data_IF_987677545236
#
_entry.id   IF_987677545236
#
_cell.length_a   1.000
_cell.length_b   1.000
_cell.length_c   1.000
_cell.angle_alpha   90.00
_cell.angle_beta   90.00
_cell.angle_gamma   90.00
#
_symmetry.space_group_name_H-M   'P 1'
#
loop_
_entity.id
_entity.type
_entity.pdbx_description
1 polymer ?
#
# COMPACT_ATOMS: atom_id res chain seq x y z
N UNK A 1 18.16 -6.62 11.15
CA UNK A 1 17.62 -5.59 11.73
C UNK A 1 16.41 -5.43 12.13
N UNK A 2 15.65 -4.87 13.45
CA UNK A 2 14.28 -5.03 13.61
C UNK A 2 14.30 -3.56 12.85
N UNK A 3 13.25 -3.83 11.61
CA UNK A 3 12.42 -2.35 10.97
C UNK A 3 11.02 -2.65 11.40
N UNK A 4 10.66 -1.00 11.26
CA UNK A 4 9.65 -0.31 12.34
C UNK A 4 8.92 0.21 10.49
N UNK A 5 7.83 -0.11 10.59
CA UNK A 5 6.33 0.21 9.31
C UNK A 5 5.38 0.83 10.12
N UNK A 6 5.91 1.78 9.07
CA UNK A 6 4.46 3.01 9.42
C UNK A 6 3.88 3.19 8.85
N UNK A 7 2.34 2.22 8.52
CA UNK A 7 1.42 2.35 7.50
C UNK A 7 0.12 2.56 8.35
N UNK A 8 -1.10 2.86 7.49
CA UNK A 8 -2.20 2.39 7.85
C UNK A 8 -2.73 0.84 7.73
N UNK A 9 -2.48 -0.46 8.27
CA UNK A 9 -2.25 -1.72 8.19
C UNK A 9 -3.82 -1.80 8.57
N UNK A 10 -4.43 -1.25 9.65
CA UNK A 10 -5.59 -1.57 10.33
C UNK A 10 -7.45 -1.07 10.04
N UNK A 11 -7.67 -0.57 8.11
CA UNK A 11 -8.43 -0.39 8.17
C UNK A 11 -9.19 -1.28 7.12
N UNK A 12 -10.67 -1.32 7.12
CA UNK A 12 -11.27 -2.41 6.50
C UNK A 12 -11.59 -2.13 5.10
N UNK A 13 -10.16 -2.16 4.59
CA UNK A 13 -9.54 -1.71 3.21
C UNK A 13 -8.42 -2.87 3.23
N UNK A 14 -8.75 -3.95 2.00
CA UNK A 14 -7.97 -5.25 1.29
C UNK A 14 -6.94 -4.44 0.92
N UNK A 15 -6.65 -3.59 -0.02
CA UNK A 15 -5.23 -2.64 -0.64
C UNK A 15 -4.50 -2.18 0.90
N UNK A 16 -4.92 -1.67 2.46
CA UNK A 16 -4.25 -1.30 3.35
C UNK A 16 -3.53 -2.09 4.01
N UNK A 17 -4.44 -3.79 3.97
CA UNK A 17 -3.55 -4.85 4.34
C UNK A 17 -2.51 -5.81 3.46
N UNK A 18 -2.73 -5.28 2.48
CA UNK A 18 -2.24 -6.11 1.44
C UNK A 18 -0.51 -5.52 1.44
N UNK A 19 -0.83 -3.94 1.07
CA UNK A 19 0.90 -3.37 0.89
C UNK A 19 1.42 -3.65 2.64
N UNK A 20 0.71 -3.67 3.48
CA UNK A 20 1.80 -4.09 5.33
C UNK A 20 1.84 -5.23 4.87
N UNK A 21 1.32 -6.35 4.34
CA UNK A 21 1.69 -7.74 4.51
C UNK A 21 2.72 -7.84 3.47
N UNK A 22 2.63 -6.89 2.18
CA UNK A 22 3.69 -7.46 1.33
C UNK A 22 4.99 -6.72 1.44
N UNK A 23 4.63 -5.54 2.06
CA UNK A 23 6.02 -5.07 3.22
C UNK A 23 6.82 -5.36 3.85
N UNK A 24 6.14 -6.29 4.80
CA UNK A 24 6.31 -6.87 6.11
C UNK A 24 7.30 -8.19 5.76
N UNK A 25 6.33 -8.87 3.84
CA UNK A 25 7.26 -9.87 3.23
C UNK A 25 8.42 -9.76 2.88
N UNK A 26 8.48 -8.81 2.21
CA UNK A 26 9.76 -8.44 1.56
C UNK A 26 10.99 -7.57 2.68
N UNK A 27 10.58 -7.64 3.83
CA UNK A 27 11.91 -7.14 4.46
C UNK A 27 11.94 -8.51 5.68
N UNK A 28 10.95 -9.63 6.01
CA UNK A 28 11.64 -10.45 6.01
C UNK A 28 12.49 -11.60 5.07
N UNK A 29 11.93 -11.64 3.45
CA UNK A 29 12.69 -12.07 2.47
C UNK A 29 14.52 -11.78 2.68
N UNK A 30 14.44 -10.18 3.06
CA UNK A 30 15.42 -9.43 3.02
C UNK A 30 16.65 -10.23 4.42
N UNK A 31 15.92 -10.45 5.50
CA UNK A 31 16.69 -11.27 6.74
C UNK A 31 16.17 -10.18 7.78
N UNK A 32 15.09 -9.29 7.61
CA UNK A 32 14.84 -8.00 8.53
C UNK A 32 13.76 -8.32 9.60
N UNK A 33 13.30 -8.53 10.60
CA UNK A 33 12.25 -8.58 11.46
C UNK A 33 11.21 -7.21 11.38
N UNK A 34 10.37 -7.17 11.18
CA UNK A 34 9.51 -6.09 10.38
C UNK A 34 8.54 -6.43 11.69
N UNK A 35 8.17 -4.85 12.25
CA UNK A 35 7.08 -4.68 13.15
C UNK A 35 6.40 -3.78 12.76
N UNK A 36 4.80 -3.61 13.11
CA UNK A 36 3.98 -2.50 12.41
C UNK A 36 3.90 -1.51 13.41
N UNK A 37 3.95 -0.23 13.04
CA UNK A 37 3.08 0.62 14.16
C UNK A 37 1.81 0.76 14.42
N UNK A 38 1.58 1.29 15.95
CA UNK A 38 -0.08 1.00 16.23
C UNK A 38 -0.26 2.51 16.96
N UNK A 39 -0.38 3.13 15.44
CA UNK A 39 -0.13 4.77 15.61
C UNK A 39 -2.16 4.85 15.93
N UNK A 40 -2.99 4.03 16.03
CA UNK A 40 -4.81 4.53 16.38
C UNK A 40 -4.60 5.31 17.69
N UNK A 41 -5.95 6.25 17.28
CA UNK A 41 -6.28 6.91 18.40
C UNK A 41 -8.06 6.72 18.22
N UNK A 42 -8.79 6.90 19.10
CA UNK A 42 -9.89 6.70 19.60
C UNK A 42 -10.87 7.37 18.63
N UNK A 43 -10.61 8.48 17.95
CA UNK A 43 -11.26 8.99 17.08
C UNK A 43 -11.13 8.17 15.68
N UNK A 44 -10.17 7.73 15.13
CA UNK A 44 -9.64 6.59 13.88
C UNK A 44 -10.41 5.33 14.37
N UNK A 45 -10.11 4.62 15.27
CA UNK A 45 -10.86 3.41 15.36
C UNK A 45 -12.36 4.14 15.30
N UNK A 46 -13.06 4.83 16.25
CA UNK A 46 -14.41 5.08 15.80
C UNK A 46 -14.79 5.56 14.34
N UNK A 47 -14.32 6.51 13.57
CA UNK A 47 -14.40 6.13 12.43
C UNK A 47 -14.51 4.81 11.20
N UNK A 48 -13.26 4.05 11.95
CA UNK A 48 -13.37 2.97 11.10
C UNK A 48 -15.02 1.84 11.51
N UNK A 49 -14.91 1.78 12.59
CA UNK A 49 -16.03 0.74 13.08
C UNK A 49 -17.06 1.48 12.68
N UNK A 50 -17.67 2.75 12.34
CA UNK A 50 -18.64 3.28 11.85
C UNK A 50 -19.26 2.39 10.45
N UNK A 51 -18.15 2.40 9.98
CA UNK A 51 -17.87 1.96 8.33
C UNK A 51 -18.72 0.63 8.51
N UNK A 52 -18.51 -0.35 9.44
CA UNK A 52 -18.98 -1.95 9.58
C UNK A 52 -20.46 -1.84 10.35
N UNK A 53 -21.22 -0.28 10.32
CA UNK A 53 -22.67 -0.11 10.74
C UNK A 53 -23.65 -0.09 9.62
N UNK A 54 -24.29 -1.14 9.52
CA UNK A 54 -25.43 -1.07 8.44
C UNK A 54 -27.24 -1.60 8.81
N UNK A 55 -28.03 -0.70 8.08
CA UNK A 55 -29.19 -1.22 8.92
C UNK A 55 -30.00 -2.31 7.56
N UNK A 56 -29.10 -3.10 6.77
CA UNK A 56 -29.27 -4.23 6.40
C UNK A 56 -29.04 -5.56 6.71
N UNK A 57 -29.92 -6.56 7.15
CA UNK A 57 -29.82 -7.45 8.07
C UNK A 57 -28.46 -8.45 7.57
N UNK A 58 -28.46 -8.92 5.58
CA UNK A 58 -27.77 -9.49 4.43
C UNK A 58 -26.28 -8.46 4.93
N UNK A 59 -26.21 -6.73 4.81
CA UNK A 59 -25.04 -6.54 4.45
C UNK A 59 -24.07 -6.48 6.32
N UNK A 60 -24.79 -6.30 7.30
CA UNK A 60 -24.42 -6.82 8.52
C UNK A 60 -24.14 -8.07 8.98
N UNK A 61 -24.29 -9.21 8.70
CA UNK A 61 -24.17 -10.13 7.99
C UNK A 61 -22.87 -10.40 7.68
N UNK A 62 -22.82 -10.06 6.16
CA UNK A 62 -21.58 -9.52 5.65
C UNK A 62 -20.29 -8.38 6.25
N UNK A 63 -20.45 -7.68 6.84
CA UNK A 63 -19.76 -6.61 7.80
C UNK A 63 -19.22 -7.61 8.61
N UNK A 64 -19.78 -8.33 9.59
CA UNK A 64 -19.73 -9.16 10.39
C UNK A 64 -18.50 -10.64 10.00
N UNK A 65 -18.80 -10.99 9.36
CA UNK A 65 -17.85 -11.75 8.35
C UNK A 65 -16.15 -11.08 8.09
N UNK A 66 -16.41 -10.15 7.45
CA UNK A 66 -15.60 -8.98 7.67
C UNK A 66 -15.05 -8.45 8.53
N UNK A 67 -15.48 -8.23 9.08
CA UNK A 67 -14.62 -7.34 10.35
C UNK A 67 -13.97 -9.17 10.91
N UNK A 68 -14.32 -10.11 11.40
CA UNK A 68 -13.60 -11.27 11.52
C UNK A 68 -12.49 -11.75 10.71
N UNK A 69 -12.80 -12.12 9.63
CA UNK A 69 -11.03 -11.69 8.53
C UNK A 69 -10.35 -10.71 8.95
N UNK A 70 -10.62 -9.84 8.76
CA UNK A 70 -9.68 -8.56 8.79
C UNK A 70 -8.46 -8.71 10.69
N UNK A 71 -10.01 -9.03 11.21
CA UNK A 71 -8.90 -9.27 12.94
C UNK A 71 -7.83 -10.32 13.02
N UNK A 72 -8.58 -11.45 11.94
CA UNK A 72 -7.72 -12.04 11.99
C UNK A 72 -6.50 -12.32 11.10
N UNK A 73 -6.68 -11.55 10.05
CA UNK A 73 -5.23 -11.31 9.28
C UNK A 73 -4.27 -9.78 10.00
N UNK A 74 -5.22 -9.20 10.81
CA UNK A 74 -4.40 -8.36 11.83
C UNK A 74 -3.48 -8.76 12.49
N UNK A 75 -3.52 -10.12 13.44
CA UNK A 75 -2.84 -10.76 14.09
C UNK A 75 -1.68 -11.15 13.76
N UNK A 76 -1.50 -11.22 11.85
CA UNK A 76 -0.55 -11.71 11.34
C UNK A 76 0.91 -10.64 11.89
N UNK A 77 0.29 -9.13 12.20
CA UNK A 77 0.99 -8.41 12.41
C UNK A 77 2.04 -8.58 14.05
N UNK A 78 3.24 -8.28 13.93
CA UNK A 78 3.93 -7.75 15.47
C UNK A 78 3.56 -6.64 15.56
N UNK A 79 2.89 -6.04 16.11
CA UNK A 79 2.74 -4.31 16.98
C UNK A 79 3.54 -4.28 17.73
N UNK A 80 3.60 -2.51 17.58
CA UNK A 80 4.47 -1.73 18.34
C UNK A 80 3.99 -0.42 18.83
N UNK A 81 4.41 -0.07 19.87
CA UNK A 81 3.65 1.10 20.33
C UNK A 81 4.71 2.32 19.37
N UNK A 82 3.60 3.82 18.88
CA UNK A 82 4.97 4.86 18.74
C UNK A 82 6.35 4.66 19.51
N UNK A 83 6.06 4.69 20.72
CA UNK A 83 7.41 4.76 21.55
C UNK A 83 8.81 3.81 21.40
N UNK A 84 7.77 2.48 21.11
CA UNK A 84 8.65 1.08 20.77
C UNK A 84 9.64 1.40 19.14
N UNK A 85 8.72 2.14 18.34
CA UNK A 85 9.35 2.51 17.13
C UNK A 85 10.73 2.97 17.08
N UNK A 86 10.58 4.13 18.51
CA UNK A 86 12.33 5.10 18.26
C UNK A 86 13.48 3.79 18.64
N UNK A 87 13.04 2.50 19.29
CA UNK A 87 13.96 1.61 19.33
C UNK A 87 14.40 0.80 18.29
N UNK A 88 13.53 0.66 17.00
CA UNK A 88 13.72 0.39 16.17
C UNK A 88 15.20 0.31 15.18
N UNK A 89 16.17 -0.30 14.33
CA UNK A 89 17.00 0.00 13.94
C UNK A 89 16.53 0.49 12.34
N UNK A 90 15.49 1.12 11.94
CA UNK A 90 15.22 1.77 11.04
C UNK A 90 13.81 1.69 10.80
N UNK A 91 13.00 2.27 9.93
CA UNK A 91 11.67 3.01 9.88
C UNK A 91 11.50 2.85 8.66
N UNK A 92 10.59 2.07 8.14
CA UNK A 92 10.04 2.30 6.62
C UNK A 92 8.39 2.73 6.83
N UNK A 93 8.12 4.29 6.02
CA UNK A 93 6.80 4.53 5.89
C UNK A 93 6.26 3.87 4.54
N UNK A 94 4.85 4.01 4.37
CA UNK A 94 4.42 3.69 3.36
C UNK A 94 3.67 2.22 3.21
N UNK A 95 3.26 1.60 1.70
CA UNK A 95 3.32 2.57 0.60
C UNK A 95 2.13 3.26 -0.07
N UNK A 96 0.99 2.98 1.27
CA UNK A 96 -0.34 3.46 0.57
C UNK A 96 -0.22 5.18 0.59
N UNK A 97 -1.51 5.96 0.26
CA UNK A 97 -1.44 6.92 0.83
C UNK A 97 -0.97 8.44 1.94
N UNK A 98 0.05 7.44 2.44
CA UNK A 98 0.10 7.94 3.76
C UNK A 98 0.34 9.58 3.98
N UNK A 99 0.44 10.32 2.41
CA UNK A 99 0.91 11.76 2.41
C UNK A 99 -0.78 12.55 2.16
N UNK A 100 -1.80 11.74 1.91
CA UNK A 100 -2.62 12.47 1.66
C UNK A 100 -3.64 13.19 2.75
N UNK A 101 -3.25 13.95 3.38
CA UNK A 101 -4.08 15.11 4.29
C UNK A 101 -5.15 15.61 3.91
N UNK A 102 -5.75 15.47 2.75
CA UNK A 102 -6.71 16.23 2.92
C UNK A 102 -7.72 14.95 3.55
N UNK A 103 -7.85 13.49 3.83
CA UNK A 103 -8.14 12.57 4.48
C UNK A 103 -7.53 12.63 6.35
N UNK A 104 -8.73 12.92 7.26
CA UNK A 104 -8.58 13.54 8.40
C UNK A 104 -7.67 12.43 9.44
N UNK A 105 -7.24 11.27 8.75
CA UNK A 105 -6.92 10.00 9.51
C UNK A 105 -4.92 10.53 9.19
N UNK A 106 -5.34 10.79 8.02
CA UNK A 106 -3.55 11.08 8.18
C UNK A 106 -3.08 12.59 7.82
N UNK A 107 -3.78 13.67 8.36
CA UNK A 107 -3.50 14.72 8.66
C UNK A 107 -2.88 15.14 9.82
N UNK A 108 -3.85 14.14 10.58
CA UNK A 108 -2.85 14.24 12.00
C UNK A 108 -2.22 13.41 12.93
N UNK A 109 -1.69 13.17 11.65
CA UNK A 109 -0.48 11.69 12.46
C UNK A 109 0.96 12.40 11.47
N UNK A 110 1.64 13.23 11.68
CA UNK A 110 3.33 13.66 11.48
C UNK A 110 4.23 12.51 11.07
N UNK A 111 4.08 11.39 12.15
CA UNK A 111 4.59 10.14 12.19
C UNK A 111 4.81 9.68 10.18
N UNK A 112 3.68 9.88 10.00
CA UNK A 112 3.40 9.56 8.24
C UNK A 112 4.24 10.36 7.78
N UNK A 113 4.85 11.45 8.23
CA UNK A 113 5.60 12.11 7.42
C UNK A 113 7.27 12.05 7.84
N UNK A 114 7.92 11.10 8.90
CA UNK A 114 8.62 10.89 9.26
C UNK A 114 9.13 11.96 10.48
N UNK A 115 8.22 12.55 11.18
CA UNK A 115 8.44 13.49 12.38
C UNK A 115 8.31 12.76 13.47
N UNK A 116 9.21 12.80 14.78
CA UNK A 116 8.93 11.85 15.81
C UNK A 116 10.13 11.18 15.69
N UNK A 117 10.83 10.68 14.70
CA UNK A 117 11.59 9.49 14.34
C UNK A 117 13.01 10.65 14.04
N UNK A 118 13.82 11.35 14.73
CA UNK A 118 14.52 12.15 14.86
C UNK A 118 16.94 10.97 14.77
N UNK A 119 15.64 10.01 15.40
CA UNK A 119 17.33 9.28 16.12
C UNK A 119 17.67 8.14 15.00
N UNK A 120 16.08 7.42 14.17
CA UNK A 120 16.42 6.69 13.73
C UNK A 120 16.55 7.07 12.09
N UNK A 121 17.08 6.05 11.24
CA UNK A 121 16.76 6.12 10.01
C UNK A 121 15.65 5.76 9.32
N UNK A 122 15.00 7.12 8.59
CA UNK A 122 13.81 6.70 7.92
C UNK A 122 13.89 6.73 7.01
N UNK A 123 12.96 5.81 6.03
CA UNK A 123 12.54 5.71 4.40
C UNK A 123 11.55 5.76 4.61
N UNK A 124 10.94 6.86 3.65
CA UNK A 124 9.26 6.83 3.00
C UNK A 124 10.02 6.03 1.85
N UNK A 125 8.69 4.66 1.66
CA UNK A 125 8.81 3.78 0.01
C UNK A 125 7.73 3.87 -0.58
N UNK A 126 7.26 4.08 -1.47
CA UNK A 126 6.37 3.91 -2.73
C UNK A 126 5.11 4.66 -2.25
N UNK A 127 5.12 5.67 -1.54
CA UNK A 127 4.11 6.70 -0.54
C UNK A 127 3.44 7.77 -1.67
N UNK A 128 1.97 7.95 -1.63
CA UNK A 128 1.68 8.67 -2.60
C UNK A 128 0.51 9.96 -1.71
N UNK A 129 0.93 10.88 -2.17
CA UNK A 129 -0.02 12.04 -1.93
C UNK A 129 -1.33 11.89 -2.21
N UNK A 130 -2.36 11.09 -3.20
CA UNK A 130 -3.18 11.09 -3.77
C UNK A 130 -3.67 13.00 -4.11
N UNK A 131 -4.38 13.33 -3.40
CA UNK A 131 -5.24 14.65 -4.29
C UNK A 131 -4.51 15.93 -2.88
N UNK A 132 -3.54 15.53 -2.28
CA UNK A 132 -2.90 16.52 -1.56
C UNK A 132 -1.67 17.30 -2.43
N UNK A 133 -2.02 18.86 -1.98
CA UNK A 133 -1.12 19.55 -2.88
C UNK A 133 0.04 20.13 -1.93
N UNK A 134 1.20 20.62 -2.63
CA UNK A 134 2.09 21.27 -1.72
C UNK A 134 2.00 22.23 -0.89
N UNK A 135 1.06 23.08 -0.91
CA UNK A 135 0.40 24.02 0.07
C UNK A 135 -0.52 23.56 1.10
N UNK A 136 -0.80 22.08 0.77
CA UNK A 136 -1.72 21.54 1.72
C UNK A 136 -0.69 21.19 2.76
N UNK A 137 0.31 21.02 2.97
CA UNK A 137 1.47 20.16 3.68
C UNK A 137 2.68 20.68 3.66
N UNK A 138 2.36 22.32 3.41
CA UNK A 138 3.78 23.39 3.67
C UNK A 138 3.20 23.77 5.08
N UNK A 139 1.80 24.09 5.07
CA UNK A 139 1.23 24.92 6.06
C UNK A 139 1.58 23.79 7.71
N UNK A 140 2.28 23.12 7.52
CA UNK A 140 2.44 22.22 9.06
C UNK A 140 3.56 22.10 8.95
N UNK A 141 4.33 22.93 9.73
CA UNK A 141 5.99 22.64 10.00
C UNK A 141 6.62 21.07 10.96
N UNK A 142 5.62 20.27 11.52
CA UNK A 142 5.98 18.95 11.66
C UNK A 142 6.05 18.09 10.21
N UNK A 143 5.18 18.31 9.68
CA UNK A 143 5.70 17.83 7.82
C UNK A 143 6.59 18.45 7.22
N UNK A 144 7.19 19.52 7.04
CA UNK A 144 8.10 19.78 6.65
C UNK A 144 9.42 19.52 7.42
N UNK A 145 9.48 19.20 8.41
CA UNK A 145 10.62 18.50 9.18
C UNK A 145 10.92 17.53 9.19
N UNK A 146 9.80 16.61 9.20
CA UNK A 146 9.60 14.99 8.61
C UNK A 146 10.09 14.95 7.86
N UNK A 147 9.97 15.42 6.42
CA UNK A 147 10.04 15.04 4.84
C UNK A 147 11.36 15.52 4.73
N UNK A 148 11.77 16.51 5.32
CA UNK A 148 13.23 17.01 5.44
C UNK A 148 14.42 16.19 5.97
N UNK A 149 14.02 15.10 6.70
CA UNK A 149 14.81 14.37 7.85
C UNK A 149 15.01 12.98 7.24
N UNK A 150 13.96 12.25 6.08
CA UNK A 150 13.67 11.06 5.79
C UNK A 150 15.28 10.94 4.86
N UNK A 151 15.72 9.87 5.17
CA UNK A 151 17.24 9.23 5.14
C UNK A 151 16.99 8.93 3.26
N UNK A 152 16.10 8.27 2.94
CA UNK A 152 15.40 8.22 1.70
C UNK A 152 14.20 8.28 1.54
N UNK A 153 13.96 8.63 0.01
CA UNK A 153 11.95 8.56 -0.53
C UNK A 153 12.05 8.17 -1.89
N UNK A 154 10.95 7.24 -1.75
CA UNK A 154 10.03 7.16 -3.12
C UNK A 154 9.20 7.04 -3.39
N UNK A 155 8.52 7.22 -4.27
CA UNK A 155 6.91 7.37 -4.67
C UNK A 155 6.57 6.23 -5.96
N UNK A 156 5.12 6.73 -5.89
CA UNK A 156 4.73 5.49 -6.51
C UNK A 156 3.71 6.22 -7.77
N UNK A 157 3.71 7.46 -7.81
CA UNK A 157 3.05 8.24 -8.86
C UNK A 157 3.70 9.65 -9.63
N UNK A 158 3.55 10.32 -10.57
CA UNK A 158 4.25 11.68 -10.77
C UNK A 158 3.76 12.67 -9.96
N UNK A 159 2.73 12.65 -9.43
CA UNK A 159 2.22 14.25 -8.67
C UNK A 159 2.87 14.15 -7.40
N UNK A 160 2.91 13.27 -6.37
CA UNK A 160 3.49 12.64 -5.36
C UNK A 160 5.03 12.90 -5.12
N UNK A 161 5.81 12.34 -6.88
CA UNK A 161 6.81 12.84 -7.32
C UNK A 161 7.01 14.85 -7.36
N UNK A 162 6.65 15.36 -8.17
CA UNK A 162 6.77 17.00 -8.34
C UNK A 162 6.29 17.92 -6.85
N UNK A 163 5.10 16.98 -5.54
CA UNK A 163 5.14 17.73 -4.51
C UNK A 163 6.06 17.69 -3.83
N UNK A 164 7.00 16.89 -3.65
CA UNK A 164 8.25 16.08 -2.79
C UNK A 164 9.14 16.95 -3.05
N UNK A 165 9.36 17.58 -4.55
CA UNK A 165 10.33 18.24 -4.99
C UNK A 165 10.22 19.63 -4.96
N UNK A 166 8.86 19.92 -4.86
CA UNK A 166 8.49 21.39 -4.53
C UNK A 166 8.70 21.74 -3.10
N UNK A 167 8.34 20.56 -2.46
CA UNK A 167 8.50 21.02 -0.41
C UNK A 167 9.64 21.02 -0.31
N UNK A 168 10.95 20.25 -0.90
CA UNK A 168 12.50 19.66 -0.42
C UNK A 168 13.31 19.91 -1.43
N UNK A 169 13.06 20.12 -3.01
CA UNK A 169 14.12 20.67 -3.67
C UNK A 169 14.76 19.01 -4.03
N UNK A 170 14.62 18.18 -3.34
CA UNK A 170 15.32 16.91 -3.46
C UNK A 170 14.24 16.12 -4.62
N UNK A 171 14.90 15.23 -5.50
CA UNK A 171 13.97 14.25 -6.18
C UNK A 171 14.01 13.19 -5.08
N UNK A 172 12.97 12.24 -5.90
CA UNK A 172 12.58 11.02 -5.32
C UNK A 172 11.86 9.85 -6.76
N UNK A 173 12.81 8.65 -7.08
CA UNK A 173 12.56 7.91 -7.63
C UNK A 173 10.51 7.64 -7.87
N UNK A 174 10.34 6.86 -9.03
CA UNK A 174 9.43 6.89 -8.67
C UNK A 174 9.18 4.51 -9.32
N UNK A 175 8.91 4.39 -8.16
CA UNK A 175 8.96 2.88 -7.75
C UNK A 175 7.87 2.21 -7.44
N UNK A 176 7.36 0.52 -8.06
CA UNK A 176 6.24 0.28 -7.96
C UNK A 176 6.06 -0.23 -6.35
N UNK A 177 4.44 -0.06 -5.99
CA UNK A 177 3.89 -0.36 -4.63
C UNK A 177 4.82 -2.00 -4.14
N UNK A 178 5.05 -2.63 -3.17
CA UNK A 178 5.85 -3.60 -2.87
C UNK A 178 4.47 -4.35 -3.09
N UNK A 179 3.12 -4.96 -2.88
CA UNK A 179 1.86 -5.74 -3.44
C UNK A 179 2.68 -6.19 -4.51
N UNK A 180 3.09 -5.52 -5.81
CA UNK A 180 3.70 -5.74 -6.52
C UNK A 180 4.52 -6.58 -7.22
N UNK A 181 5.53 -6.62 -6.23
CA UNK A 181 6.75 -7.40 -5.83
C UNK A 181 6.76 -8.73 -4.95
N UNK A 182 5.99 -8.98 -4.42
CA UNK A 182 5.39 -10.24 -3.61
C UNK A 182 4.95 -11.42 -4.52
N UNK A 183 5.63 -12.72 -4.51
CA UNK A 183 4.87 -13.58 -5.11
C UNK A 183 3.64 -14.52 -3.81
N UNK A 184 2.47 -13.60 -4.47
CA UNK A 184 1.36 -14.46 -3.30
C UNK A 184 0.95 -16.17 -3.85
N UNK A 185 1.36 -16.56 -4.91
CA UNK A 185 1.33 -17.92 -5.43
C UNK A 185 1.62 -18.92 -4.43
N UNK A 186 2.72 -18.68 -3.76
CA UNK A 186 3.13 -19.17 -2.63
C UNK A 186 2.10 -19.05 -1.40
N UNK A 187 1.08 -18.70 -1.16
CA UNK A 187 0.49 -18.14 0.05
C UNK A 187 -0.65 -19.36 -0.32
N UNK A 188 -0.64 -20.41 0.47
CA UNK A 188 -2.12 -21.12 0.83
C UNK A 188 -2.92 -20.27 1.34
N UNK A 189 -4.26 -20.52 0.38
CA UNK A 189 -5.87 -19.94 1.07
C UNK A 189 -5.82 -20.73 1.93
N UNK A 190 -6.59 -20.54 3.31
CA UNK A 190 -6.77 -21.61 3.81
C UNK A 190 -8.14 -22.60 3.26
N UNK A 191 -8.16 -23.85 2.86
CA UNK A 191 -8.55 -24.75 2.68
C UNK A 191 -9.98 -24.55 3.90
N UNK A 192 -11.37 -24.53 3.49
CA UNK A 192 -12.51 -24.51 4.84
C UNK A 192 -13.63 -23.95 3.91
N UNK A 193 -14.72 -24.76 3.61
CA UNK A 193 -16.21 -24.21 3.52
C UNK A 193 -16.36 -23.18 4.54
N UNK A 194 -16.33 -21.80 3.86
CA UNK A 194 -16.61 -20.73 4.19
C UNK A 194 -15.25 -19.32 4.52
N UNK A 195 -14.51 -20.10 3.66
CA UNK A 195 -13.58 -19.53 3.77
C UNK A 195 -13.58 -18.20 2.75
N UNK A 196 -13.45 -16.95 3.14
CA UNK A 196 -13.73 -16.01 2.04
C UNK A 196 -12.06 -15.60 1.23
N UNK A 197 -12.42 -16.28 0.19
CA UNK A 197 -10.88 -15.86 -0.74
C UNK A 197 -10.35 -14.27 -0.87
N UNK A 198 -9.76 -13.94 -0.57
CA UNK A 198 -8.80 -12.75 -0.81
C UNK A 198 -8.81 -13.05 -2.55
N UNK A 199 -10.01 -12.68 -3.07
CA UNK A 199 -9.56 -12.30 -4.37
C UNK A 199 -9.02 -10.95 -4.92
N UNK A 200 -7.52 -10.78 -4.80
CA UNK A 200 -6.95 -9.49 -5.59
C UNK A 200 -7.49 -9.38 -6.94
N UNK A 201 -8.47 -8.07 -6.73
CA UNK A 201 -9.16 -7.58 -8.06
C UNK A 201 -8.06 -6.35 -7.98
N UNK A 202 -6.56 -6.53 -9.01
CA UNK A 202 -6.22 -4.95 -9.14
C UNK A 202 -6.97 -4.21 -10.65
N UNK A 203 -7.34 -3.23 -10.62
CA UNK A 203 -8.42 -2.67 -11.10
C UNK A 203 -7.12 -1.65 -11.83
N UNK A 204 -7.09 -1.57 -12.86
CA UNK A 204 -6.47 -0.66 -13.19
C UNK A 204 -7.18 0.32 -14.31
N UNK A 205 -6.88 2.02 -14.17
CA UNK A 205 -7.45 2.95 -15.07
C UNK A 205 -6.56 3.52 -16.01
N UNK A 206 -6.82 2.89 -16.92
CA UNK A 206 -6.06 3.56 -17.95
C UNK A 206 -6.82 4.97 -18.81
N UNK A 207 -6.09 6.14 -18.36
CA UNK A 207 -6.76 7.20 -19.20
C UNK A 207 -6.44 6.89 -20.84
N UNK A 208 -7.41 6.61 -21.91
CA UNK A 208 -6.96 7.02 -22.89
C UNK A 208 -7.28 8.52 -23.52
N UNK A 209 -5.86 9.44 -23.94
CA UNK A 209 -6.31 10.26 -24.65
C UNK A 209 -7.86 10.64 -25.57
N UNK A 210 -8.46 11.14 -25.55
CA UNK A 210 -9.31 11.73 -27.30
C UNK A 210 -10.29 10.74 -26.84
N UNK A 211 -11.58 11.03 -26.41
CA UNK A 211 -12.91 11.00 -26.87
C UNK A 211 -13.71 9.25 -27.04
N UNK A 212 -14.59 9.27 -25.86
CA UNK A 212 -15.29 7.96 -25.61
C UNK A 212 -15.94 7.48 -24.62
N UNK A 213 -17.21 7.35 -24.51
CA UNK A 213 -18.04 6.31 -23.60
C UNK A 213 -17.31 5.97 -22.47
N UNK A 214 -17.65 6.02 -21.10
CA UNK A 214 -17.10 5.21 -20.32
C UNK A 214 -17.71 3.40 -20.39
N UNK A 215 -16.91 2.68 -20.38
CA UNK A 215 -17.45 1.39 -20.62
C UNK A 215 -16.82 -0.12 -19.69
N UNK A 216 -17.17 0.22 -18.31
CA UNK A 216 -16.74 -1.07 -17.66
C UNK A 216 -17.02 -2.36 -18.59
N UNK A 217 -15.79 -2.76 -18.62
CA UNK A 217 -16.34 -4.59 -19.83
C UNK A 217 -15.87 -5.04 -18.64
N UNK A 218 -16.46 -6.56 -18.23
CA UNK A 218 -16.05 -7.46 -17.80
C UNK A 218 -15.81 -8.20 -19.21
N UNK A 219 -14.21 -8.05 -19.37
CA UNK A 219 -13.97 -8.73 -21.36
C UNK A 219 -13.27 -9.72 -20.92
N UNK A 220 -14.03 -11.37 -21.32
CA UNK A 220 -13.44 -12.34 -21.57
C UNK A 220 -12.51 -12.12 -22.89
N UNK A 221 -11.14 -12.01 -23.39
CA UNK A 221 -10.91 -12.34 -24.61
C UNK A 221 -9.42 -12.26 -24.03
N UNK A 222 -8.38 -12.66 -25.33
CA UNK A 222 -6.95 -13.24 -25.28
C UNK A 222 -6.58 -12.69 -26.75
N UNK A 223 -5.54 -11.30 -26.23
CA UNK A 223 -5.23 -11.04 -27.51
C UNK A 223 -3.64 -10.05 -27.02
N UNK A 224 -3.16 -10.38 -28.34
CA UNK A 224 -1.41 -10.17 -28.02
C UNK A 224 -1.64 -8.52 -28.07
N UNK A 225 -1.18 -7.97 -27.53
CA UNK A 225 -0.69 -6.23 -27.55
C UNK A 225 0.64 -5.94 -27.01
N UNK A 226 1.48 -5.63 -27.34
CA UNK A 226 2.87 -5.56 -27.31
C UNK A 226 3.09 -4.67 -26.07
N UNK A 227 3.91 -5.24 -25.02
CA UNK A 227 4.44 -4.53 -23.82
C UNK A 227 3.61 -4.18 -22.39
N UNK A 228 4.15 -5.00 -21.46
CA UNK A 228 3.69 -5.82 -20.75
C UNK A 228 2.29 -6.45 -20.82
N UNK A 229 2.49 -7.98 -20.03
CA UNK A 229 1.58 -8.84 -19.45
C UNK A 229 2.11 -8.50 -17.96
N UNK A 230 0.54 -8.45 -17.53
CA UNK A 230 -0.20 -8.82 -16.04
C UNK A 230 -1.54 -8.70 -16.07
N UNK A 231 -1.59 -9.87 -16.81
CA UNK A 231 -3.56 -9.90 -16.21
C UNK A 231 -3.39 -10.98 -15.34
N UNK A 232 -4.42 -10.63 -14.08
CA UNK A 232 -5.07 -11.53 -13.07
C UNK A 232 -6.03 -11.64 -13.80
N UNK A 233 -5.95 -12.33 -14.81
CA UNK A 233 -7.77 -12.79 -15.23
C UNK A 233 -8.01 -14.12 -14.46
N UNK A 234 -8.96 -14.17 -13.59
CA UNK A 234 -9.93 -15.75 -13.06
C UNK A 234 -10.56 -16.12 -13.84
N UNK A 235 -10.59 -16.74 -14.74
CA UNK A 235 -11.79 -17.19 -15.64
C UNK A 235 -13.12 -17.43 -15.29
N UNK A 236 -14.06 -17.56 -15.19
CA UNK A 236 -15.37 -16.91 -14.77
C UNK A 236 -16.25 -18.43 -14.74
N UNK A 237 -15.68 -19.59 -15.57
CA UNK A 237 -15.61 -21.09 -15.69
C UNK A 237 -14.34 -21.90 -16.24
N UNK A 238 -13.47 -22.04 -14.99
CA UNK A 238 -12.16 -23.26 -15.78
C UNK A 238 -12.36 -24.02 -14.49
N UNK A 239 -12.28 -25.21 -15.16
CA UNK A 239 -12.46 -26.67 -14.00
C UNK A 239 -10.83 -27.12 -13.87
N UNK A 240 -10.04 -26.08 -14.34
CA UNK A 240 -9.02 -26.47 -14.31
C UNK A 240 -8.10 -26.36 -12.73
N UNK A 241 -7.45 -27.37 -11.74
CA UNK A 241 -7.21 -26.89 -10.58
C UNK A 241 -5.72 -25.97 -10.32
N UNK A 242 -5.14 -26.24 -11.63
CA UNK A 242 -3.50 -25.62 -11.83
C UNK A 242 -3.26 -24.29 -12.52
N UNK A 243 -4.22 -23.89 -13.33
CA UNK A 243 -3.78 -22.86 -13.76
C UNK A 243 -3.73 -21.41 -13.26
N UNK A 244 -2.50 -20.89 -12.99
CA UNK A 244 -2.10 -19.86 -12.49
C UNK A 244 -0.89 -19.05 -13.49
N UNK A 245 -0.81 -18.55 -14.21
CA UNK A 245 0.31 -17.87 -15.03
C UNK A 245 0.82 -16.80 -14.45
N UNK A 246 2.45 -17.41 -13.93
CA UNK A 246 3.47 -16.12 -12.98
C UNK A 246 3.50 -15.07 -13.96
N UNK A 247 4.07 -13.92 -13.09
CA UNK A 247 4.37 -12.61 -13.29
C UNK A 247 6.21 -12.69 -13.42
N UNK A 248 6.54 -11.68 -14.69
CA UNK A 248 7.71 -11.63 -14.91
C UNK A 248 7.62 -10.00 -14.81
N UNK A 249 8.47 -9.08 -13.88
CA UNK A 249 8.85 -7.84 -14.00
C UNK A 249 9.79 -7.39 -14.69
N UNK A 250 9.83 -6.87 -15.75
CA UNK A 250 10.68 -6.42 -16.53
C UNK A 250 9.84 -5.60 -17.97
N UNK A 251 9.35 -4.41 -17.80
CA UNK A 251 8.77 -3.40 -18.93
C UNK A 251 8.57 -2.27 -18.46
N UNK A 252 8.49 -1.70 -19.55
CA UNK A 252 7.56 0.09 -19.87
C UNK A 252 6.70 -0.17 -19.59
N UNK A 253 6.01 1.11 -18.90
CA UNK A 253 4.52 1.40 -18.44
C UNK A 253 4.72 3.05 -19.46
N UNK A 254 4.11 3.23 -20.70
CA UNK A 254 3.94 4.52 -20.96
C UNK A 254 5.06 4.99 -21.72
N UNK A 255 6.73 4.47 -21.97
CA UNK A 255 7.54 5.15 -21.80
C UNK A 255 8.64 5.17 -21.18
N UNK A 256 8.39 4.97 -20.14
CA UNK A 256 8.38 5.30 -18.39
C UNK A 256 9.48 3.69 -18.32
N UNK A 257 10.83 4.25 -17.39
CA UNK A 257 11.85 3.36 -16.70
C UNK A 257 11.29 3.47 -15.26
N UNK A 258 10.39 2.34 -15.06
CA UNK A 258 10.17 1.70 -13.56
C UNK A 258 11.43 1.13 -12.88
N UNK A 259 11.79 0.94 -11.72
CA UNK A 259 13.02 0.54 -10.92
C UNK A 259 12.53 -1.07 -10.66
N UNK A 260 13.35 -1.61 -10.77
CA UNK A 260 12.55 -3.74 -10.46
C UNK A 260 13.04 -3.78 -9.54
N UNK A 261 12.50 -5.06 -9.14
CA UNK A 261 13.40 -6.24 -7.71
C UNK A 261 14.52 -5.97 -7.66
N UNK A 262 15.15 -5.68 -8.40
CA UNK A 262 16.55 -5.99 -7.84
C UNK A 262 17.13 -4.07 -7.71
N UNK A 263 16.77 -2.98 -7.57
CA UNK A 263 17.29 -2.12 -7.32
C UNK A 263 16.51 -1.74 -6.04
N UNK A 264 15.57 -2.07 -5.86
CA UNK A 264 14.60 -1.67 -4.72
C UNK A 264 16.01 -1.94 -2.95
N UNK A 265 16.67 -2.82 -3.32
CA UNK A 265 17.95 -3.50 -2.69
C UNK A 265 18.50 -2.21 -2.46
N UNK A 266 19.06 -1.83 -3.35
CA UNK A 266 19.67 -0.38 -2.90
C UNK A 266 19.37 0.50 -2.26
N UNK A 267 17.93 0.64 -1.85
CA UNK A 267 17.33 1.82 -1.49
C UNK A 267 16.66 1.99 0.22
N UNK A 268 17.14 0.32 0.57
CA UNK A 268 16.31 -0.03 1.84
C UNK A 268 18.00 -0.43 2.43
#
# INVERSE_FOLDING_TARGET
MKVGIVTLYNAFNYGAYLQAFATSTLLKEWGHTPVVSSLEDARGLYLRYRTLVSKRPSTLVFNARKYFAFRTGWSAFQRVSATHLKSCDAIVIGSDEMWNVRNPTFRSRPEYFGFGFEHVPTIANAVSASESTAADLANNDKIRLGLARLTSVSVRDRHTQSLYTALTGKDAPIVLDPTFLVDFRGLSTPRGEGALCLGLYVCFRASEAAGGHEVCKEGRGSGHFGGIQQFLVRRKHSRDPNGILGILADGHLGGDRYISRNNFLHTV
#
